data_IF_926184315360
#
_entry.id   IF_926184315360
#
_cell.length_a   1.000
_cell.length_b   1.000
_cell.length_c   1.000
_cell.angle_alpha   90.00
_cell.angle_beta   90.00
_cell.angle_gamma   90.00
#
_symmetry.space_group_name_H-M   'P 1'
#
loop_
_entity.id
_entity.type
_entity.pdbx_description
1 polymer ?
#
# COMPACT_ATOMS: atom_id res chain seq x y z
N UNK A 1 -55.29 82.75 -41.51
CA UNK A 1 -55.40 81.93 -40.16
C UNK A 1 -56.91 80.82 -40.08
N UNK A 2 -56.27 79.72 -39.93
CA UNK A 2 -57.61 78.72 -39.50
C UNK A 2 -57.40 77.89 -37.85
N UNK A 3 -58.46 78.02 -37.70
CA UNK A 3 -58.87 77.81 -36.60
C UNK A 3 -59.17 76.50 -35.83
N UNK A 4 -58.69 75.05 -35.74
CA UNK A 4 -59.10 73.78 -35.47
C UNK A 4 -58.98 73.57 -34.08
N UNK A 5 -60.60 73.18 -33.74
CA UNK A 5 -60.72 72.77 -32.23
C UNK A 5 -61.35 71.48 -32.63
N UNK A 6 -60.27 70.60 -31.96
CA UNK A 6 -60.72 69.25 -32.22
C UNK A 6 -61.02 68.79 -30.24
N UNK A 7 -62.09 68.13 -30.17
CA UNK A 7 -62.26 67.61 -28.68
C UNK A 7 -62.55 66.32 -28.49
N UNK A 8 -62.32 65.53 -27.79
CA UNK A 8 -62.67 64.17 -27.55
C UNK A 8 -63.28 63.90 -26.70
N UNK A 9 -64.65 63.28 -26.51
CA UNK A 9 -65.49 62.54 -25.61
C UNK A 9 -65.39 61.14 -25.45
N UNK A 10 -65.20 60.66 -24.16
CA UNK A 10 -65.10 59.78 -23.64
C UNK A 10 -66.55 59.09 -22.79
N UNK A 11 -67.66 58.23 -23.39
CA UNK A 11 -68.38 58.10 -22.76
C UNK A 11 -68.06 56.84 -21.31
N UNK A 12 -68.32 56.83 -20.53
CA UNK A 12 -67.89 55.83 -19.44
C UNK A 12 -69.05 54.52 -19.40
N UNK A 13 -69.93 54.86 -20.15
CA UNK A 13 -71.51 53.76 -20.34
C UNK A 13 -70.55 52.66 -21.42
N UNK A 14 -70.82 51.81 -20.94
CA UNK A 14 -70.99 50.14 -21.60
C UNK A 14 -70.34 50.31 -22.96
N UNK A 15 -69.37 51.26 -23.85
CA UNK A 15 -68.56 51.09 -25.28
C UNK A 15 -67.33 52.12 -25.04
N UNK A 16 -66.36 51.29 -24.58
CA UNK A 16 -64.59 52.19 -24.90
C UNK A 16 -65.26 52.85 -26.38
N UNK A 17 -65.98 53.47 -26.66
CA UNK A 17 -65.66 54.47 -28.12
C UNK A 17 -64.86 55.51 -27.94
N UNK A 18 -63.70 55.94 -28.86
CA UNK A 18 -63.69 57.08 -29.13
C UNK A 18 -63.58 57.80 -30.39
N UNK A 19 -64.51 58.68 -30.57
CA UNK A 19 -64.75 59.79 -31.85
C UNK A 19 -64.05 61.09 -31.33
N UNK A 20 -63.72 60.98 -33.05
CA UNK A 20 -63.36 62.44 -33.34
C UNK A 20 -63.85 62.89 -34.13
N UNK A 21 -64.52 64.59 -34.42
CA UNK A 21 -65.34 65.12 -35.12
C UNK A 21 -64.64 66.24 -35.80
N UNK A 22 -64.53 66.43 -36.82
CA UNK A 22 -64.01 67.88 -37.60
C UNK A 22 -65.34 68.56 -38.30
N UNK A 23 -65.63 69.86 -38.18
CA UNK A 23 -66.75 70.25 -39.10
C UNK A 23 -65.81 71.60 -39.54
N UNK A 24 -66.21 71.55 -40.96
CA UNK A 24 -65.81 72.73 -42.22
C UNK A 24 -66.82 73.68 -42.37
N UNK A 25 -66.44 74.54 -42.55
CA UNK A 25 -67.36 76.02 -42.74
C UNK A 25 -68.53 75.84 -43.73
N UNK A 26 -69.05 75.26 -44.23
CA UNK A 26 -69.46 74.28 -44.79
C UNK A 26 -71.11 73.61 -44.75
N UNK A 27 -70.77 73.58 -43.02
CA UNK A 27 -71.74 72.79 -42.42
C UNK A 27 -71.78 71.38 -42.62
N UNK A 28 -70.27 70.60 -43.16
CA UNK A 28 -70.85 69.42 -42.97
C UNK A 28 -69.60 69.07 -41.98
N UNK A 29 -70.47 68.00 -41.28
CA UNK A 29 -69.71 67.24 -40.14
C UNK A 29 -68.92 65.79 -40.44
N UNK A 30 -67.70 65.65 -40.57
CA UNK A 30 -67.35 64.22 -40.57
C UNK A 30 -66.99 63.84 -39.66
N UNK A 31 -67.22 62.63 -38.79
CA UNK A 31 -66.77 62.13 -37.70
C UNK A 31 -66.23 60.83 -38.25
N UNK A 32 -65.50 60.36 -37.45
CA UNK A 32 -64.27 59.07 -37.15
C UNK A 32 -64.63 58.22 -35.83
N UNK A 33 -64.83 57.12 -35.70
CA UNK A 33 -65.41 56.67 -34.43
C UNK A 33 -64.20 55.26 -34.59
N UNK A 34 -63.83 54.93 -33.95
CA UNK A 34 -62.46 53.88 -33.08
C UNK A 34 -62.87 53.00 -32.22
N UNK A 35 -62.71 51.79 -32.48
CA UNK A 35 -63.04 50.83 -31.10
C UNK A 35 -61.81 50.59 -30.58
N UNK A 36 -62.03 50.69 -29.37
CA UNK A 36 -60.26 50.78 -28.38
C UNK A 36 -60.26 49.35 -27.70
N UNK A 37 -61.19 48.06 -28.18
CA UNK A 37 -61.54 46.86 -27.46
C UNK A 37 -60.59 46.21 -27.89
N UNK A 38 -60.05 46.44 -28.92
CA UNK A 38 -58.28 45.23 -29.17
C UNK A 38 -57.14 46.20 -29.10
N UNK A 39 -57.22 46.96 -28.11
CA UNK A 39 -55.47 48.01 -27.82
C UNK A 39 -55.64 47.60 -26.98
N UNK A 40 -56.33 47.79 -25.60
CA UNK A 40 -55.88 47.97 -24.54
C UNK A 40 -56.15 46.32 -23.61
N UNK A 41 -56.05 45.37 -24.94
CA UNK A 41 -56.19 44.00 -24.17
C UNK A 41 -55.09 43.18 -24.59
N UNK A 42 -53.50 43.88 -23.84
CA UNK A 42 -52.57 43.05 -23.34
C UNK A 42 -52.17 43.05 -21.97
N UNK A 43 -52.78 43.17 -21.27
CA UNK A 43 -52.73 43.00 -19.95
C UNK A 43 -53.46 41.52 -19.88
N UNK A 44 -52.34 40.67 -18.93
CA UNK A 44 -53.05 39.48 -18.59
C UNK A 44 -54.34 39.46 -17.72
N UNK A 45 -55.31 38.83 -17.88
CA UNK A 45 -56.31 38.84 -16.89
C UNK A 45 -56.88 37.49 -17.40
N UNK A 46 -56.90 36.06 -16.73
CA UNK A 46 -57.74 35.13 -16.21
C UNK A 46 -58.59 34.60 -17.07
N UNK A 47 -57.82 33.06 -17.19
CA UNK A 47 -58.59 31.85 -17.36
C UNK A 47 -58.04 30.76 -16.53
N UNK A 48 -57.38 30.85 -15.59
CA UNK A 48 -56.51 29.58 -14.91
C UNK A 48 -56.48 30.14 -13.51
N UNK A 49 -57.25 29.06 -12.74
CA UNK A 49 -57.47 29.17 -11.29
C UNK A 49 -56.38 28.50 -10.74
N UNK A 50 -56.50 28.97 -9.40
CA UNK A 50 -54.73 28.78 -8.52
C UNK A 50 -54.61 26.99 -8.36
N UNK A 51 -55.74 26.20 -8.93
CA UNK A 51 -54.97 25.03 -9.48
C UNK A 51 -53.98 24.77 -10.75
N UNK A 52 -53.84 26.19 -11.58
CA UNK A 52 -52.83 25.78 -12.73
C UNK A 52 -51.47 26.03 -11.83
N UNK A 53 -51.43 27.19 -11.20
CA UNK A 53 -50.51 27.20 -10.25
C UNK A 53 -49.48 26.22 -9.80
N UNK A 54 -50.98 25.25 -8.75
CA UNK A 54 -50.50 24.22 -7.88
C UNK A 54 -49.88 23.52 -9.09
N UNK A 55 -50.81 22.74 -10.21
CA UNK A 55 -50.26 22.08 -11.31
C UNK A 55 -49.01 22.41 -11.36
N UNK A 56 -48.58 23.87 -11.80
CA UNK A 56 -46.77 23.96 -12.41
C UNK A 56 -46.07 23.85 -11.25
N UNK A 57 -46.15 24.17 -10.50
CA UNK A 57 -45.38 23.94 -8.93
C UNK A 57 -45.14 22.75 -8.93
N UNK A 58 -46.27 21.95 -8.74
CA UNK A 58 -45.92 20.43 -8.46
C UNK A 58 -45.38 19.74 -9.82
N UNK A 59 -45.46 20.21 -10.84
CA UNK A 59 -44.69 19.78 -11.93
C UNK A 59 -43.32 20.02 -11.84
N UNK A 60 -43.16 21.09 -11.35
CA UNK A 60 -41.92 21.80 -11.22
C UNK A 60 -40.93 20.89 -10.12
N UNK A 61 -41.79 20.82 -9.19
CA UNK A 61 -41.10 19.32 -8.01
C UNK A 61 -40.85 18.24 -8.42
N UNK A 62 -42.69 17.65 -9.40
CA UNK A 62 -42.08 16.14 -9.69
C UNK A 62 -40.98 16.22 -10.64
N UNK A 63 -40.19 17.24 -11.32
CA UNK A 63 -39.15 17.25 -12.38
C UNK A 63 -37.67 17.13 -11.78
N UNK A 64 -37.85 18.32 -10.75
CA UNK A 64 -36.31 18.23 -9.78
C UNK A 64 -36.69 16.65 -8.93
N UNK A 65 -37.49 16.35 -8.37
CA UNK A 65 -37.42 14.93 -7.84
C UNK A 65 -37.08 13.95 -9.04
N UNK A 66 -37.08 13.70 -10.11
CA UNK A 66 -36.93 13.24 -11.22
C UNK A 66 -35.61 13.15 -11.12
N UNK A 67 -35.48 14.42 -11.41
CA UNK A 67 -33.76 15.04 -11.74
C UNK A 67 -32.94 14.66 -10.79
N UNK A 68 -33.25 14.77 -9.16
CA UNK A 68 -32.55 14.69 -8.04
C UNK A 68 -32.37 12.88 -8.29
N UNK A 69 -33.61 12.14 -8.56
CA UNK A 69 -33.54 10.72 -8.64
C UNK A 69 -32.76 10.19 -9.90
N UNK A 70 -32.76 10.88 -11.10
CA UNK A 70 -31.84 10.48 -11.77
C UNK A 70 -30.36 10.76 -11.36
N UNK A 71 -29.95 12.20 -10.57
CA UNK A 71 -28.60 12.72 -10.25
C UNK A 71 -28.67 11.20 -9.22
N UNK A 72 -29.27 11.13 -8.35
CA UNK A 72 -28.85 9.75 -7.51
C UNK A 72 -28.97 8.33 -7.94
N UNK A 73 -29.13 8.22 -8.93
CA UNK A 73 -28.62 6.97 -9.42
C UNK A 73 -27.77 6.76 -10.88
N UNK A 74 -27.81 8.08 -11.10
CA UNK A 74 -25.89 8.61 -12.10
C UNK A 74 -25.38 8.81 -10.95
N UNK A 75 -25.29 9.07 -9.46
CA UNK A 75 -24.89 9.19 -8.50
C UNK A 75 -23.70 7.86 -8.13
N UNK A 76 -25.18 6.90 -7.80
CA UNK A 76 -25.04 5.19 -7.68
C UNK A 76 -24.18 4.39 -8.67
N UNK A 77 -24.41 4.94 -10.04
CA UNK A 77 -23.48 4.36 -10.80
C UNK A 77 -22.37 5.06 -10.70
N UNK A 78 -21.74 5.82 -10.55
CA UNK A 78 -20.49 6.72 -9.85
C UNK A 78 -19.57 6.19 -9.20
N UNK A 79 -20.67 5.86 -7.75
CA UNK A 79 -19.91 5.34 -6.66
C UNK A 79 -20.51 3.54 -6.47
N UNK A 80 -20.98 3.17 -7.67
CA UNK A 80 -21.28 1.79 -7.53
C UNK A 80 -20.47 1.22 -9.01
N UNK A 81 -19.26 1.49 -9.14
CA UNK A 81 -18.00 0.44 -10.14
C UNK A 81 -18.19 -0.39 -9.48
N UNK A 82 -18.48 -1.63 -9.42
CA UNK A 82 -17.54 -2.68 -9.30
C UNK A 82 -16.78 -2.50 -10.27
N UNK A 83 -15.56 -2.81 -10.16
CA UNK A 83 -14.69 -1.96 -11.01
C UNK A 83 -13.58 -2.80 -11.90
N UNK A 84 -13.07 -2.46 -13.29
CA UNK A 84 -12.19 -2.35 -13.33
C UNK A 84 -10.85 -2.59 -12.58
N UNK A 85 -11.19 -2.19 -11.41
CA UNK A 85 -10.00 -1.86 -10.65
C UNK A 85 -9.60 -3.67 -9.68
N UNK A 86 -10.84 -4.32 -9.74
CA UNK A 86 -10.30 -5.40 -8.84
C UNK A 86 -9.80 -6.56 -10.00
N UNK A 87 -9.84 -5.93 -10.86
CA UNK A 87 -9.21 -6.88 -12.24
C UNK A 87 -7.77 -6.89 -12.63
N UNK A 88 -7.71 -5.32 -11.90
CA UNK A 88 -5.88 -4.91 -11.91
C UNK A 88 -5.63 -5.27 -10.59
N UNK A 89 -5.87 -5.27 -9.84
CA UNK A 89 -5.86 -5.69 -8.48
C UNK A 89 -5.62 -6.76 -7.89
N UNK A 90 -6.71 -8.12 -8.33
CA UNK A 90 -6.38 -9.27 -8.30
C UNK A 90 -5.19 -9.66 -9.35
N UNK A 91 -4.95 -9.62 -11.03
CA UNK A 91 -4.06 -9.73 -11.47
C UNK A 91 -2.65 -9.23 -11.11
N UNK A 92 -2.74 -8.23 -10.05
CA UNK A 92 -1.00 -7.49 -10.08
C UNK A 92 -0.81 -8.49 -8.44
N UNK A 93 -2.18 -8.82 -7.70
CA UNK A 93 -2.24 -9.47 -6.15
C UNK A 93 -1.61 -11.23 -7.23
N UNK A 94 -2.03 -11.83 -7.97
CA UNK A 94 -1.45 -12.84 -8.51
C UNK A 94 -0.40 -12.61 -9.12
N UNK A 95 0.16 -11.55 -9.44
CA UNK A 95 1.29 -11.33 -10.23
C UNK A 95 2.92 -11.15 -9.16
N UNK A 96 2.16 -10.42 -7.82
CA UNK A 96 3.19 -10.31 -7.29
C UNK A 96 3.09 -11.72 -5.92
N UNK A 97 2.05 -12.49 -5.96
CA UNK A 97 2.10 -13.74 -5.57
C UNK A 97 2.30 -15.11 -6.34
N UNK A 98 2.19 -15.19 -7.87
CA UNK A 98 2.88 -15.52 -8.53
C UNK A 98 3.97 -16.16 -8.69
N UNK A 99 4.67 -16.54 -7.76
CA UNK A 99 6.21 -17.73 -8.11
C UNK A 99 6.09 -18.47 -6.85
N UNK A 100 5.70 -19.98 -7.38
CA UNK A 100 5.65 -21.34 -6.79
C UNK A 100 4.76 -21.91 -5.83
N UNK A 101 3.48 -21.41 -5.63
CA UNK A 101 2.41 -22.52 -4.81
C UNK A 101 3.15 -24.24 -4.59
N UNK A 102 4.67 -24.25 -4.57
CA UNK A 102 4.73 -25.43 -4.22
C UNK A 102 5.57 -24.83 -2.80
N UNK A 103 5.59 -26.20 -2.32
CA UNK A 103 6.83 -26.67 -0.97
C UNK A 103 7.91 -25.34 -1.01
N UNK A 104 8.05 -24.42 -0.08
CA UNK A 104 9.25 -23.87 -0.19
C UNK A 104 10.21 -24.56 0.59
N UNK A 105 11.86 -24.98 -0.19
CA UNK A 105 12.80 -25.16 0.24
C UNK A 105 13.28 -24.25 1.16
N UNK A 106 12.90 -23.91 2.71
CA UNK A 106 13.38 -22.58 3.14
C UNK A 106 15.25 -22.85 3.34
N UNK A 107 15.85 -23.94 3.45
CA UNK A 107 17.03 -24.53 3.53
C UNK A 107 17.86 -24.31 1.90
N UNK A 108 17.15 -23.85 0.97
CA UNK A 108 17.74 -23.47 -0.27
C UNK A 108 18.15 -21.73 0.16
N UNK A 109 16.96 -20.89 0.74
CA UNK A 109 17.05 -19.49 1.44
C UNK A 109 18.08 -19.47 2.49
N UNK A 110 18.41 -20.38 2.95
CA UNK A 110 19.51 -20.05 3.94
C UNK A 110 20.61 -20.06 3.48
N UNK A 111 20.95 -20.72 2.27
CA UNK A 111 22.14 -20.81 1.29
C UNK A 111 22.83 -19.53 1.09
N UNK A 112 21.90 -18.20 1.31
CA UNK A 112 21.97 -16.88 0.94
C UNK A 112 21.95 -16.58 2.48
N UNK A 113 22.34 -17.20 3.55
CA UNK A 113 21.46 -16.40 4.77
C UNK A 113 22.94 -15.16 5.30
N UNK A 114 22.47 -14.34 5.36
CA UNK A 114 23.60 -13.42 6.03
C UNK A 114 23.61 -13.14 7.58
N UNK A 115 24.46 -12.47 8.25
CA UNK A 115 24.35 -11.91 9.53
C UNK A 115 23.67 -10.02 9.46
N UNK A 116 22.23 -10.19 10.01
CA UNK A 116 22.50 -8.81 9.95
C UNK A 116 22.28 -7.96 11.33
N UNK A 117 22.77 -6.71 11.84
CA UNK A 117 22.57 -6.44 12.84
C UNK A 117 22.04 -5.13 12.66
N UNK A 118 21.51 -4.32 13.87
CA UNK A 118 21.06 -2.72 13.93
C UNK A 118 22.05 -2.23 14.04
N UNK A 119 22.31 -1.04 12.85
CA UNK A 119 22.96 0.77 13.30
C UNK A 119 22.20 0.98 14.25
N UNK A 120 23.06 1.25 14.88
CA UNK A 120 22.98 2.54 16.43
C UNK A 120 23.32 3.45 15.91
N UNK A 121 23.79 4.37 15.04
CA UNK A 121 23.98 5.68 14.61
C UNK A 121 22.33 5.89 14.03
N UNK A 122 22.09 5.65 13.35
CA UNK A 122 20.95 5.78 12.38
C UNK A 122 19.74 5.51 13.58
N UNK A 123 19.71 4.85 14.23
CA UNK A 123 18.60 4.32 15.33
C UNK A 123 17.69 5.89 15.32
N UNK A 124 16.46 5.55 15.18
CA UNK A 124 15.54 6.29 16.32
C UNK A 124 15.18 6.29 17.49
N UNK A 125 15.66 7.29 18.22
CA UNK A 125 15.72 7.90 19.47
C UNK A 125 14.44 7.66 20.43
N UNK A 126 13.26 6.94 20.23
CA UNK A 126 12.26 6.53 20.72
C UNK A 126 12.37 4.93 20.42
N UNK A 127 13.39 4.60 20.06
CA UNK A 127 13.80 2.88 20.13
C UNK A 127 14.85 2.48 20.46
N UNK A 128 14.38 1.53 20.93
CA UNK A 128 15.59 0.33 22.04
C UNK A 128 16.10 -0.40 21.45
N UNK A 129 17.40 -0.86 21.51
CA UNK A 129 18.15 -2.30 20.83
C UNK A 129 18.99 -3.29 21.67
N UNK A 130 18.52 -4.09 21.94
CA UNK A 130 19.54 -5.02 22.62
C UNK A 130 20.94 -4.78 22.41
N UNK A 131 21.84 -5.23 23.10
CA UNK A 131 23.58 -5.32 23.30
C UNK A 131 24.04 -6.03 22.03
N UNK A 132 23.70 -7.05 21.36
CA UNK A 132 23.88 -7.58 20.15
C UNK A 132 23.37 -7.03 19.08
N UNK A 133 22.71 -6.02 19.27
CA UNK A 133 22.05 -5.50 18.09
C UNK A 133 20.91 -5.88 17.09
N UNK A 134 20.17 -7.15 17.90
CA UNK A 134 18.98 -7.95 16.90
C UNK A 134 17.97 -7.72 17.68
N UNK A 135 17.64 -7.17 18.70
CA UNK A 135 16.39 -6.87 19.37
C UNK A 135 16.23 -5.51 19.47
N UNK A 136 14.65 -5.63 18.56
CA UNK A 136 14.53 -4.21 18.69
C UNK A 136 13.15 -3.86 19.40
N UNK A 137 12.56 -3.08 20.03
CA UNK A 137 11.25 -2.62 20.41
C UNK A 137 11.20 -1.12 20.41
N UNK A 138 10.11 -0.11 20.90
CA UNK A 138 9.48 1.09 21.46
C UNK A 138 9.98 0.83 22.71
N UNK A 139 10.41 2.61 22.90
CA UNK A 139 10.94 2.92 24.23
C UNK A 139 9.86 2.76 25.41
N UNK A 140 9.86 2.72 26.32
CA UNK A 140 8.76 2.50 27.46
C UNK A 140 8.37 3.71 27.64
N UNK A 141 9.10 5.20 27.69
CA UNK A 141 8.82 6.25 27.60
C UNK A 141 8.01 6.93 26.60
N UNK A 142 7.93 6.05 24.83
CA UNK A 142 7.08 6.66 24.18
C UNK A 142 5.99 6.37 24.02
N UNK A 143 4.95 7.02 24.46
CA UNK A 143 3.63 7.05 24.29
C UNK A 143 3.40 7.61 23.20
N UNK A 144 2.70 6.34 22.26
CA UNK A 144 1.32 6.18 21.31
C UNK A 144 0.26 6.86 21.19
N UNK A 145 0.82 7.90 21.25
CA UNK A 145 -1.09 9.12 20.96
C UNK A 145 -1.81 9.05 19.94
N UNK A 146 -1.16 8.66 18.92
CA UNK A 146 -1.87 8.75 17.42
C UNK A 146 -2.87 7.38 17.56
N UNK A 147 -3.37 7.56 16.38
CA UNK A 147 -4.22 6.58 15.49
C UNK A 147 -3.88 6.11 14.22
N UNK A 148 -2.46 6.47 13.83
CA UNK A 148 -1.95 6.16 12.93
C UNK A 148 -0.33 5.32 13.19
N UNK A 149 -0.18 4.72 12.19
CA UNK A 149 0.84 3.79 12.49
C UNK A 149 2.50 4.39 12.44
N UNK A 150 3.13 4.28 13.58
CA UNK A 150 4.35 5.44 13.88
C UNK A 150 5.28 5.24 12.77
N UNK A 151 5.14 5.51 11.76
CA UNK A 151 6.30 5.81 10.36
C UNK A 151 7.88 6.14 10.66
N UNK A 152 7.53 7.26 11.18
CA UNK A 152 9.20 7.55 11.81
C UNK A 152 9.55 6.74 12.97
N UNK A 153 9.36 5.65 13.26
CA UNK A 153 10.07 4.54 14.28
C UNK A 153 10.77 3.35 13.28
N UNK A 154 11.44 3.90 12.66
CA UNK A 154 12.28 3.17 11.64
C UNK A 154 13.66 3.07 12.38
N UNK A 155 14.54 1.91 12.08
CA UNK A 155 16.06 0.89 11.96
C UNK A 155 16.34 0.96 11.00
N UNK A 156 17.41 0.73 11.08
CA UNK A 156 17.98 0.38 9.40
C UNK A 156 19.40 -0.40 9.91
N UNK A 157 19.36 -1.52 8.60
CA UNK A 157 20.66 -2.50 9.10
C UNK A 157 22.31 -2.33 8.90
N UNK A 158 22.90 -2.56 9.67
CA UNK A 158 24.58 -1.85 9.25
C UNK A 158 24.80 -2.35 8.23
N UNK A 159 24.33 -3.59 7.76
CA UNK A 159 24.97 -4.32 6.37
C UNK A 159 24.04 -3.36 5.37
N UNK A 160 25.46 -3.31 4.11
CA UNK A 160 25.00 -2.88 2.84
C UNK A 160 25.34 -3.51 1.79
N UNK A 161 24.09 -3.60 1.09
CA UNK A 161 24.05 -4.72 -0.55
C UNK A 161 24.27 -4.10 -1.67
N UNK A 162 24.88 -3.86 -2.60
CA UNK A 162 24.59 -3.72 -3.99
C UNK A 162 24.92 -4.25 -4.88
N UNK A 163 25.26 -6.11 -4.41
CA UNK A 163 25.14 -7.25 -5.51
C UNK A 163 24.84 -8.52 -5.29
N UNK A 164 24.31 -9.31 -5.78
CA UNK A 164 24.18 -10.77 -5.07
C UNK A 164 22.44 -11.06 -4.61
N UNK A 165 22.75 -12.18 -3.66
CA UNK A 165 21.46 -12.63 -2.72
C UNK A 165 21.71 -12.73 -1.48
N UNK A 166 20.84 -12.09 -0.81
CA UNK A 166 21.02 -11.98 0.54
C UNK A 166 19.63 -12.60 1.21
N UNK A 167 19.93 -13.22 2.60
CA UNK A 167 18.28 -13.52 3.29
C UNK A 167 18.76 -13.56 4.80
N UNK A 168 17.40 -13.29 5.62
CA UNK A 168 17.50 -12.83 6.87
C UNK A 168 16.05 -13.31 7.26
N UNK A 169 16.29 -13.77 8.46
CA UNK A 169 15.00 -13.95 9.06
C UNK A 169 14.63 -13.31 10.55
N UNK A 170 13.55 -13.02 10.33
CA UNK A 170 13.08 -11.92 11.71
C UNK A 170 11.62 -12.34 12.59
N UNK A 171 11.93 -12.49 13.62
CA UNK A 171 11.06 -13.50 14.59
C UNK A 171 10.01 -12.32 15.36
N UNK A 172 8.84 -12.50 15.11
CA UNK A 172 7.83 -11.80 15.28
C UNK A 172 6.62 -12.05 16.19
N UNK A 173 6.70 -13.23 16.45
CA UNK A 173 6.38 -13.69 17.87
C UNK A 173 7.42 -14.67 18.99
N UNK A 174 7.13 -13.68 20.34
CA UNK A 174 7.21 -14.60 21.35
C UNK A 174 6.78 -15.67 22.04
N UNK A 175 7.43 -16.59 22.51
CA UNK A 175 7.24 -17.28 23.30
C UNK A 175 5.76 -17.34 24.68
N UNK A 176 5.06 -17.65 24.69
CA UNK A 176 3.18 -17.17 25.55
C UNK A 176 2.88 -15.53 25.34
N UNK A 177 3.71 -14.97 24.07
CA UNK A 177 3.03 -13.75 23.68
C UNK A 177 2.54 -13.49 22.41
N UNK A 178 1.48 -12.83 22.33
CA UNK A 178 0.51 -12.53 20.35
C UNK A 178 1.52 -12.42 19.69
N UNK A 179 1.71 -12.40 18.53
CA UNK A 179 2.39 -12.04 17.20
C UNK A 179 2.41 -10.33 17.53
N UNK A 180 3.19 -9.90 16.64
CA UNK A 180 3.28 -8.63 16.52
C UNK A 180 2.27 -7.96 15.82
N UNK A 181 1.15 -6.95 16.24
CA UNK A 181 0.32 -6.39 14.88
C UNK A 181 0.93 -4.87 14.46
N UNK A 182 2.08 -4.60 14.76
CA UNK A 182 2.89 -3.72 13.79
C UNK A 182 3.76 -3.90 13.27
N UNK A 183 4.32 -3.65 12.33
CA UNK A 183 5.85 -3.38 12.21
C UNK A 183 5.96 -3.18 10.46
N UNK A 184 7.10 -2.63 10.77
CA UNK A 184 7.78 -2.83 8.61
C UNK A 184 9.09 -3.45 8.62
N UNK A 185 8.93 -4.26 7.49
CA UNK A 185 10.37 -4.91 7.69
C UNK A 185 10.61 -5.18 5.60
N UNK A 186 11.65 -4.51 5.47
CA UNK A 186 11.80 -4.39 4.01
C UNK A 186 13.24 -4.30 4.09
N UNK A 187 13.90 -3.19 2.55
CA UNK A 187 15.11 -2.33 2.49
C UNK A 187 14.67 -1.09 1.91
N UNK A 188 15.72 -0.15 2.41
CA UNK A 188 16.29 1.24 2.19
C UNK A 188 17.01 1.73 1.14
N UNK A 189 17.10 2.03 0.70
CA UNK A 189 18.86 3.41 -0.19
C UNK A 189 19.39 3.45 1.07
N UNK A 190 20.91 3.28 0.90
CA UNK A 190 21.73 3.88 2.06
C UNK A 190 22.24 4.52 1.68
N UNK A 191 21.22 6.14 1.41
CA UNK A 191 21.68 7.55 1.65
C UNK A 191 19.97 8.04 2.10
N UNK A 192 18.89 7.10 2.99
CA UNK A 192 17.86 7.77 2.79
C UNK A 192 17.70 7.22 4.24
N UNK A 193 17.86 8.06 5.57
CA UNK A 193 17.85 7.93 6.81
C UNK A 193 17.11 8.31 7.41
N UNK A 194 16.92 9.51 6.81
CA UNK A 194 16.07 10.83 7.06
C UNK A 194 14.90 11.07 7.93
N UNK A 195 14.04 10.03 6.57
CA UNK A 195 12.57 10.02 6.27
C UNK A 195 11.74 9.63 7.71
N UNK A 196 10.39 10.53 7.72
CA UNK A 196 9.95 10.58 9.21
C UNK A 196 8.09 10.06 9.46
N UNK A 197 7.61 10.41 7.91
CA UNK A 197 6.64 10.43 7.70
C UNK A 197 6.04 8.96 6.43
N UNK A 198 4.56 8.83 6.68
CA UNK A 198 4.32 7.44 5.88
C UNK A 198 4.61 8.40 4.26
N UNK A 199 4.37 9.36 3.98
CA UNK A 199 4.15 9.60 2.29
C UNK A 199 5.82 9.91 1.76
N UNK A 200 6.01 9.72 2.43
CA UNK A 200 7.97 9.70 1.67
C UNK A 200 8.37 8.45 2.14
N UNK A 201 7.61 7.48 2.42
CA UNK A 201 8.49 6.02 2.50
C UNK A 201 7.95 5.27 1.27
N UNK A 202 8.19 6.14 -0.32
CA UNK A 202 7.70 5.09 -1.44
C UNK A 202 8.75 4.76 -2.47
N UNK A 203 8.50 3.62 -2.84
CA UNK A 203 9.42 3.34 -3.79
C UNK A 203 10.77 3.93 -5.11
N UNK A 204 9.99 5.23 -5.20
CA UNK A 204 10.62 6.13 -5.75
C UNK A 204 11.51 7.01 -5.04
N UNK A 205 11.53 7.03 -3.73
CA UNK A 205 12.07 6.87 -2.17
C UNK A 205 13.31 5.97 -2.47
N UNK A 206 13.23 5.29 -2.75
CA UNK A 206 13.81 3.88 -2.50
C UNK A 206 13.87 3.86 -1.16
N UNK A 207 12.43 2.81 -0.92
CA UNK A 207 11.76 2.08 0.14
C UNK A 207 11.41 1.09 -0.43
N UNK A 208 11.79 -0.06 -0.07
CA UNK A 208 10.49 -1.33 -0.25
C UNK A 208 10.09 -2.23 0.67
N UNK A 209 8.99 -2.29 1.22
CA UNK A 209 8.95 -3.27 2.41
C UNK A 209 7.72 -3.71 2.28
N UNK A 210 7.11 -4.77 3.15
CA UNK A 210 6.01 -5.31 3.90
C UNK A 210 6.16 -4.51 5.25
N UNK A 211 4.20 -4.17 5.14
CA UNK A 211 3.96 -3.29 6.56
C UNK A 211 2.84 -4.38 7.07
N UNK A 212 2.45 -4.70 8.25
CA UNK A 212 1.52 -5.23 9.55
C UNK A 212 1.03 -4.00 9.85
N UNK A 213 0.03 -3.72 9.36
CA UNK A 213 -0.89 -2.24 10.22
C UNK A 213 -2.22 -2.89 10.81
N UNK A 214 -1.83 -3.50 12.18
CA UNK A 214 -3.13 -4.17 13.09
C UNK A 214 -3.03 -5.83 12.94
N UNK A 215 -3.92 -6.54 13.67
CA UNK A 215 -4.29 -7.88 13.18
C UNK A 215 -4.08 -8.43 11.68
N UNK A 216 -4.96 -7.93 11.24
CA UNK A 216 -5.52 -8.71 9.72
C UNK A 216 -4.78 -7.78 8.20
N UNK A 217 -4.37 -6.44 8.42
CA UNK A 217 -3.95 -5.44 7.73
C UNK A 217 -2.97 -5.63 7.18
N UNK A 218 -2.05 -6.08 5.67
CA UNK A 218 -0.59 -6.36 5.51
C UNK A 218 -1.10 -5.31 4.24
N UNK A 219 0.37 -4.82 3.70
CA UNK A 219 0.51 -3.75 2.63
C UNK A 219 1.75 -3.83 2.48
N UNK A 220 2.16 -3.29 1.14
CA UNK A 220 3.33 -3.30 0.80
C UNK A 220 3.54 -1.56 -0.27
N UNK A 221 4.44 -1.35 -0.36
CA UNK A 221 4.24 0.58 -0.65
C UNK A 221 4.55 0.25 -2.05
N UNK A 222 3.78 -0.44 -3.17
CA UNK A 222 3.67 -0.35 -3.71
C UNK A 222 2.71 0.69 -4.50
N UNK A 223 3.06 1.28 -6.03
CA UNK A 223 2.41 2.25 -6.49
C UNK A 223 1.08 1.46 -7.55
N UNK A 224 0.19 1.40 -7.12
CA UNK A 224 -1.33 2.02 -6.03
C UNK A 224 -0.50 0.42 -4.73
N UNK A 225 -0.86 1.37 -3.51
CA UNK A 225 -0.56 0.06 -2.57
C UNK A 225 -1.18 -1.02 -2.31
N UNK A 226 -0.58 -2.00 -2.53
CA UNK A 226 -1.31 -3.71 -2.10
C UNK A 226 -1.91 -3.84 -1.31
N UNK A 227 -2.73 -4.51 -0.49
CA UNK A 227 -3.34 -4.81 0.60
C UNK A 227 -3.47 -6.40 0.36
N UNK A 228 -2.72 -7.23 1.29
CA UNK A 228 -2.38 -8.58 1.49
C UNK A 228 -3.47 -9.06 2.93
N UNK A 229 -3.87 -10.13 2.41
CA UNK A 229 -4.74 -11.04 3.46
C UNK A 229 -3.46 -12.38 3.95
N UNK A 230 -3.28 -12.56 4.41
CA UNK A 230 -2.21 -12.93 5.08
C UNK A 230 -2.70 -13.56 6.34
N UNK A 231 -2.90 -15.29 5.94
CA UNK A 231 -3.54 -16.24 6.95
C UNK A 231 -2.80 -17.58 6.73
N UNK A 232 -2.02 -17.81 7.95
CA UNK A 232 -2.30 -17.32 9.08
C UNK A 232 -1.28 -16.43 9.20
N UNK A 233 -1.42 -15.56 10.28
CA UNK A 233 -0.18 -14.42 10.15
C UNK A 233 1.35 -14.66 10.40
N UNK A 234 2.49 -14.52 10.33
CA UNK A 234 3.95 -14.91 9.88
C UNK A 234 4.27 -14.87 11.46
N UNK A 235 4.19 -15.81 12.20
CA UNK A 235 5.13 -15.78 13.61
C UNK A 235 6.62 -15.42 13.04
N UNK A 236 6.82 -15.94 11.98
CA UNK A 236 8.67 -15.83 11.82
C UNK A 236 8.81 -15.61 10.28
N UNK A 237 9.41 -14.56 9.95
CA UNK A 237 9.32 -13.66 8.33
C UNK A 237 10.73 -13.58 7.65
N UNK A 238 10.92 -14.31 6.90
CA UNK A 238 11.93 -14.33 5.79
C UNK A 238 11.46 -13.49 5.08
N UNK A 239 13.31 -13.07 4.60
CA UNK A 239 12.89 -12.14 3.79
C UNK A 239 14.35 -12.19 2.93
N UNK A 240 14.40 -12.55 1.51
CA UNK A 240 15.43 -12.20 0.41
C UNK A 240 15.33 -11.28 -0.53
N UNK A 241 16.66 -10.59 -0.18
CA UNK A 241 17.19 -9.71 -1.53
C UNK A 241 17.78 -10.55 -2.44
N UNK A 242 17.45 -10.45 -3.88
CA UNK A 242 17.91 -10.65 -4.89
C UNK A 242 17.92 -9.12 -5.46
N UNK A 243 20.05 -9.17 -5.34
CA UNK A 243 19.83 -7.60 -5.80
C UNK A 243 20.15 -7.62 -7.41
N UNK A 244 20.32 -8.83 -7.97
CA UNK A 244 21.17 -8.91 -9.37
C UNK A 244 19.96 -9.03 -10.31
N UNK A 245 18.77 -9.77 -9.61
CA UNK A 245 17.28 -10.18 -10.51
C UNK A 245 16.37 -8.98 -10.02
N UNK A 246 16.66 -8.10 -9.25
CA UNK A 246 16.13 -6.45 -9.00
C UNK A 246 14.62 -7.21 -8.15
N UNK A 247 15.06 -8.26 -7.09
CA UNK A 247 13.90 -8.99 -6.40
C UNK A 247 13.67 -8.94 -4.98
N UNK A 248 12.70 -8.49 -4.19
CA UNK A 248 12.53 -8.01 -2.58
C UNK A 248 11.91 -8.97 -2.31
N UNK A 249 11.74 -10.32 -1.78
CA UNK A 249 11.11 -11.66 -1.61
C UNK A 249 10.36 -11.74 -0.06
N UNK A 250 9.39 -12.21 0.10
CA UNK A 250 8.43 -12.41 1.90
C UNK A 250 7.93 -13.56 1.93
N UNK A 251 8.29 -14.18 2.92
CA UNK A 251 8.33 -15.44 3.34
C UNK A 251 7.85 -15.83 4.89
N UNK A 252 6.70 -16.50 4.56
CA UNK A 252 6.24 -16.73 6.29
C UNK A 252 7.25 -18.18 6.03
N UNK A 253 8.00 -18.51 7.04
CA UNK A 253 8.49 -19.44 7.58
C UNK A 253 8.31 -20.49 8.63
N UNK A 254 7.54 -20.30 9.10
CA UNK A 254 6.71 -21.40 9.55
C UNK A 254 5.55 -22.16 8.94
N UNK A 255 5.21 -21.55 8.16
CA UNK A 255 4.34 -22.11 6.89
C UNK A 255 4.77 -22.43 5.82
N UNK A 256 5.95 -22.18 5.76
CA UNK A 256 7.18 -22.39 4.62
C UNK A 256 6.53 -21.46 3.37
N UNK A 257 5.92 -20.57 3.38
CA UNK A 257 5.03 -20.23 1.95
C UNK A 257 5.36 -18.83 1.70
N UNK A 258 5.40 -18.68 0.04
CA UNK A 258 5.68 -17.63 -0.11
C UNK A 258 4.68 -16.49 -0.29
N UNK A 259 5.12 -15.19 0.44
CA UNK A 259 4.20 -14.15 0.65
C UNK A 259 4.01 -13.41 -0.38
N UNK A 260 4.83 -12.82 -1.21
CA UNK A 260 5.22 -11.52 -2.14
C UNK A 260 6.58 -11.27 -2.53
N UNK A 261 6.83 -10.79 -3.90
CA UNK A 261 7.92 -10.49 -4.03
C UNK A 261 7.85 -9.08 -4.82
N UNK A 262 8.77 -8.36 -4.69
CA UNK A 262 8.56 -6.98 -5.28
C UNK A 262 10.13 -6.77 -5.96
N UNK A 263 9.38 -6.53 -7.35
CA UNK A 263 9.98 -6.15 -8.50
C UNK A 263 10.69 -4.78 -8.46
N UNK A 264 11.83 -4.27 -8.09
CA UNK A 264 12.40 -2.96 -8.51
C UNK A 264 14.05 -2.94 -9.31
N UNK A 265 14.01 -1.82 -9.94
CA UNK A 265 15.98 -1.69 -9.96
C UNK A 265 16.35 -1.25 -9.28
N UNK A 266 17.36 -1.90 -8.41
CA UNK A 266 18.17 -1.59 -7.35
C UNK A 266 19.09 -0.40 -7.81
N UNK A 267 19.64 0.57 -7.73
CA UNK A 267 20.91 1.10 -7.56
C UNK A 267 21.45 1.96 -6.28
N UNK A 268 22.83 1.84 -6.66
CA UNK A 268 23.57 1.81 -5.49
C UNK A 268 23.41 1.13 -4.49
N UNK A 269 24.01 1.18 -3.07
CA UNK A 269 23.95 0.25 -1.76
C UNK A 269 22.25 0.51 -1.34
N UNK A 270 21.90 -0.66 -0.42
CA UNK A 270 20.36 -0.81 -0.16
C UNK A 270 20.83 -1.79 1.28
N UNK A 271 19.79 -1.23 1.83
CA UNK A 271 20.34 -1.55 3.58
C UNK A 271 19.41 -2.05 4.59
N UNK A 272 19.09 -2.97 5.32
CA UNK A 272 17.67 -3.97 5.62
C UNK A 272 16.68 -2.50 6.14
N UNK A 273 15.69 -2.10 6.20
CA UNK A 273 14.98 -1.54 6.99
C UNK A 273 14.11 -2.11 8.13
N UNK A 274 13.57 -2.02 9.51
CA UNK A 274 12.57 -2.76 9.94
C UNK A 274 12.34 -1.10 11.08
N UNK A 275 10.98 -1.37 11.10
CA UNK A 275 10.05 -0.54 12.45
C UNK A 275 9.32 -1.24 13.43
N UNK A 276 9.33 -1.46 14.27
CA UNK A 276 8.69 -2.27 15.02
C UNK A 276 7.64 -2.21 15.39
N UNK A 277 6.85 -0.96 15.15
CA UNK A 277 5.34 -0.40 15.77
C UNK A 277 5.97 -0.07 16.82
N UNK A 278 4.40 -0.05 17.86
CA UNK A 278 4.99 0.49 19.33
C UNK A 278 3.08 -0.49 19.66
N UNK A 279 3.25 -0.49 21.22
CA UNK A 279 2.80 -0.77 22.27
C UNK A 279 2.68 -2.60 22.11
N UNK A 280 3.24 -3.35 21.00
CA UNK A 280 2.94 -4.46 20.93
C UNK A 280 4.05 -5.06 22.14
N UNK A 281 3.61 -6.52 22.73
CA UNK A 281 4.12 -7.06 23.84
C UNK A 281 5.25 -7.68 23.14
N UNK A 282 5.56 -8.42 22.30
CA UNK A 282 6.56 -9.27 21.37
C UNK A 282 7.30 -8.29 20.65
N UNK A 283 8.97 -8.02 20.90
CA UNK A 283 9.79 -7.35 19.89
C UNK A 283 10.01 -8.05 18.44
N UNK A 284 10.88 -7.17 18.04
CA UNK A 284 11.00 -7.39 16.72
C UNK A 284 12.55 -7.99 16.60
N UNK A 285 12.35 -9.31 16.62
CA UNK A 285 14.55 -10.27 16.67
C UNK A 285 14.73 -10.57 15.58
N UNK A 286 15.80 -9.67 14.94
CA UNK A 286 16.34 -11.01 13.95
C UNK A 286 16.88 -11.87 14.62
N UNK A 287 16.88 -12.91 13.68
CA UNK A 287 17.56 -14.17 13.94
C UNK A 287 18.70 -14.48 13.20
N UNK A 288 19.71 -15.42 14.06
CA UNK A 288 20.48 -16.15 13.04
C UNK A 288 20.30 -17.56 12.29
N UNK A 289 20.31 -17.17 11.21
CA UNK A 289 19.67 -18.27 10.30
C UNK A 289 20.67 -19.70 10.78
N UNK A 290 20.56 -20.46 10.94
CA UNK A 290 21.25 -21.95 10.72
C UNK A 290 22.27 -22.11 9.51
N UNK A 291 23.76 -21.95 10.20
CA UNK A 291 25.02 -22.30 8.98
C UNK A 291 24.42 -23.72 8.19
N UNK A 292 23.96 -24.11 7.43
CA UNK A 292 24.58 -25.19 6.53
C UNK A 292 25.74 -26.15 7.21
N UNK A 293 25.28 -27.48 7.72
CA UNK A 293 26.38 -28.41 8.26
C UNK A 293 26.87 -28.97 6.63
N UNK A 294 28.39 -28.82 7.20
CA UNK A 294 29.11 -28.92 5.79
C UNK A 294 28.97 -30.74 6.32
N UNK A 295 28.80 -31.38 4.74
CA UNK A 295 29.01 -32.80 4.98
C UNK A 295 30.33 -33.06 5.76
N UNK A 296 30.07 -34.09 6.65
CA UNK A 296 32.25 -34.40 7.48
C UNK A 296 32.36 -35.28 5.98
N UNK A 297 33.33 -34.48 5.91
CA UNK A 297 34.31 -36.14 5.18
C UNK A 297 34.08 -36.85 5.84
N UNK A 298 33.74 -37.79 5.02
CA UNK A 298 33.78 -39.65 5.97
C UNK A 298 35.42 -40.01 5.84
N UNK A 299 36.21 -39.82 6.70
CA UNK A 299 37.51 -40.34 6.27
C UNK A 299 37.77 -41.81 7.26
N UNK A 300 36.68 -42.55 6.08
CA UNK A 300 36.74 -44.03 6.49
C UNK A 300 37.84 -44.72 4.91
N UNK A 301 39.47 -44.12 5.44
CA UNK A 301 40.47 -45.08 4.70
C UNK A 301 40.81 -46.02 5.57
N UNK A 302 40.65 -47.68 5.63
CA UNK A 302 40.65 -48.51 6.36
C UNK A 302 41.95 -48.77 6.68
N UNK A 303 42.90 -48.51 7.18
CA UNK A 303 44.40 -48.86 7.63
C UNK A 303 44.56 -50.72 7.21
N UNK A 304 45.51 -51.02 6.61
CA UNK A 304 45.74 -52.59 6.39
C UNK A 304 46.06 -53.27 8.02
N UNK A 305 45.48 -53.88 8.36
CA UNK A 305 45.69 -54.78 9.47
C UNK A 305 46.78 -55.02 9.24
N UNK A 306 47.80 -55.44 10.34
CA UNK A 306 49.04 -56.17 10.31
C UNK A 306 48.88 -57.14 11.49
N UNK A 307 49.13 -58.71 10.82
CA UNK A 307 48.72 -59.57 11.23
C UNK A 307 49.88 -60.08 12.48
N UNK A 308 49.44 -60.39 13.79
CA UNK A 308 50.42 -60.70 14.71
C UNK A 308 50.93 -62.11 14.72
N UNK A 309 52.50 -61.85 14.49
CA UNK A 309 52.94 -63.35 14.11
C UNK A 309 53.53 -64.00 15.65
N UNK A 310 53.14 -64.91 16.45
CA UNK A 310 53.46 -65.35 17.57
C UNK A 310 54.94 -65.58 17.49
N UNK A 311 55.74 -66.09 18.42
CA UNK A 311 56.74 -67.10 18.33
C UNK A 311 57.19 -66.60 20.45
N UNK A 312 57.44 -67.72 21.08
CA UNK A 312 57.93 -68.30 22.01
C UNK A 312 59.11 -68.37 22.10
N UNK A 313 60.15 -68.12 23.24
CA UNK A 313 62.05 -68.26 22.94
C UNK A 313 62.47 -69.55 23.48
N UNK A 314 63.19 -69.62 22.89
CA UNK A 314 64.58 -70.92 23.10
C UNK A 314 65.62 -70.77 23.33
N UNK A 315 66.30 -70.87 24.38
CA UNK A 315 67.51 -70.87 25.29
C UNK A 315 68.20 -71.58 24.42
N UNK A 316 69.59 -71.43 23.65
CA UNK A 316 70.87 -72.09 23.78
C UNK A 316 72.09 -71.54 23.47
N UNK A 317 73.14 -71.09 24.15
CA UNK A 317 74.13 -71.12 23.93
C UNK A 317 75.19 -71.67 23.05
N UNK A 318 76.30 -71.17 22.74
CA UNK A 318 78.05 -71.71 22.77
C UNK A 318 78.68 -71.43 21.56
N UNK A 319 80.00 -70.73 21.51
CA UNK A 319 81.29 -71.39 21.31
C UNK A 319 81.90 -70.46 19.97
N UNK A 320 82.70 -69.29 20.43
CA UNK A 320 84.16 -69.62 19.35
C UNK A 320 83.96 -69.62 18.19
N UNK A 321 84.63 -68.79 17.20
CA UNK A 321 85.98 -68.55 17.40
C UNK A 321 86.36 -67.61 16.69
N UNK A 322 87.90 -66.64 16.31
CA UNK A 322 88.86 -66.53 15.67
C UNK A 322 88.52 -65.46 14.44
N UNK A 323 89.51 -64.80 14.60
CA UNK A 323 89.74 -63.70 12.97
C UNK A 323 89.45 -62.94 11.93
N UNK A 324 89.93 -61.74 11.63
CA UNK A 324 90.91 -60.84 11.41
C UNK A 324 90.76 -59.55 11.06
N UNK A 325 91.54 -58.90 11.63
CA UNK A 325 92.11 -57.37 11.19
C UNK A 325 91.80 -57.01 9.75
N UNK A 326 91.44 -55.40 9.46
CA UNK A 326 92.47 -54.87 9.10
C UNK A 326 91.56 -53.04 8.48
N UNK A 327 92.24 -52.20 9.00
CA UNK A 327 92.17 -51.16 8.07
C UNK A 327 91.32 -50.16 8.16
N UNK A 328 91.45 -48.88 8.88
CA UNK A 328 92.44 -47.22 8.50
C UNK A 328 92.70 -47.04 10.26
#
# INVERSE_FOLDING_TARGET
>A
MFSVHSWTAVSLSDAQQVSCSVSLRTGELKEGRLNIQGIVSSGPSDSSGPWMALFLTFLICALLGLFGLILYKYREKLTGKKPATEICEEETLERLTKEVVGDMNIEELRKHAVEITIDREHLHPDLRVSKDCKILRDSEDYHHTGEEFPFQLCAFGAQRFSSGRHYWEVELAQTNRPPKNFWIIGVVKDENFTTRDRSALTPSAGFWFLCSYGPHDFYTNTDPPVKLSLTPRPERLGVLLDYDDGQLSFYNVTERKHLLTISSRFSGSVVPLFNPGAGDLSTLTILDCPKPVEPAESSDNPKPVESAESSQPLLSNNSSDARLTKAV
#
